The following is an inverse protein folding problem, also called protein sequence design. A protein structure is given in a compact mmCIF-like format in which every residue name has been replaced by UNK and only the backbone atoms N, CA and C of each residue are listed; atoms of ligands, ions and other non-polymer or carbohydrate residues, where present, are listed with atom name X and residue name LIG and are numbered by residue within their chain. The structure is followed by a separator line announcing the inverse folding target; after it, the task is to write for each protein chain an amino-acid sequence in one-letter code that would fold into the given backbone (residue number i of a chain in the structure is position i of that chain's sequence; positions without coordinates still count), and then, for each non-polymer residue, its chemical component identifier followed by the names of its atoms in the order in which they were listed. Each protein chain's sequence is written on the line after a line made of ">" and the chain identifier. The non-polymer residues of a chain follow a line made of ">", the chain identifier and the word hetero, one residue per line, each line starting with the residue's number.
data_IF_989979418511
#
_entry.id   IF_989979418511
#
_cell.length_a   1.000
_cell.length_b   1.000
_cell.length_c   1.000
_cell.angle_alpha   90.00
_cell.angle_beta   90.00
_cell.angle_gamma   90.00
#
_symmetry.space_group_name_H-M   'P 1'
#
loop_
_entity.id
_entity.type
_entity.pdbx_description
1 polymer ?
#
# COMPACT_ATOMS: atom_id res chain seq x y z
N UNK A 1 -18.78 11.23 -3.31
CA UNK A 1 -17.42 10.55 -2.33
C UNK A 1 -19.09 10.33 -1.09
N UNK A 2 -18.00 8.52 -0.78
CA UNK A 2 -18.55 7.93 0.41
C UNK A 2 -17.60 7.64 1.32
N UNK A 3 -17.24 7.52 2.54
CA UNK A 3 -16.04 7.05 3.43
C UNK A 3 -17.21 6.34 4.97
N UNK A 4 -16.66 5.17 5.31
CA UNK A 4 -17.00 4.84 6.16
C UNK A 4 -15.76 3.90 7.01
N UNK A 5 -16.11 3.73 8.42
CA UNK A 5 -14.67 2.64 9.20
C UNK A 5 -15.38 2.02 10.05
N UNK A 6 -14.51 1.18 10.07
CA UNK A 6 -15.13 0.00 11.13
C UNK A 6 -13.37 -0.36 12.57
N UNK A 7 -14.02 -0.88 13.75
CA UNK A 7 -13.24 -0.96 14.48
C UNK A 7 -13.76 -1.91 15.00
N UNK A 8 -12.29 -2.95 15.37
CA UNK A 8 -12.75 -4.25 16.70
C UNK A 8 -12.36 -3.59 18.06
N UNK A 9 -12.91 -2.98 18.95
CA UNK A 9 -13.02 -2.61 20.41
C UNK A 9 -12.08 -3.59 21.36
N UNK A 10 -12.01 -4.70 20.73
CA UNK A 10 -10.82 -5.37 21.76
C UNK A 10 -9.37 -5.31 21.04
N UNK A 11 -9.10 -4.71 20.02
CA UNK A 11 -7.85 -4.75 19.18
C UNK A 11 -7.71 -6.21 18.96
N UNK A 12 -8.40 -7.09 18.82
CA UNK A 12 -8.31 -8.18 17.78
C UNK A 12 -8.30 -8.08 16.12
N UNK A 13 -6.52 -7.95 15.64
CA UNK A 13 -6.76 -8.33 14.35
C UNK A 13 -7.58 -9.60 13.60
N UNK A 14 -8.29 -9.39 12.82
CA UNK A 14 -8.67 -10.41 12.13
C UNK A 14 -9.21 -10.01 10.67
N UNK A 15 -9.33 -11.06 9.72
CA UNK A 15 -9.21 -11.13 8.11
C UNK A 15 -10.58 -10.74 7.96
N UNK A 16 -11.74 -10.83 8.91
CA UNK A 16 -13.11 -10.98 8.87
C UNK A 16 -13.33 -9.81 9.20
N UNK A 17 -12.37 -8.98 9.98
CA UNK A 17 -12.80 -7.37 9.86
C UNK A 17 -12.70 -6.45 8.52
N UNK A 18 -11.79 -7.33 7.68
CA UNK A 18 -11.35 -6.37 6.40
C UNK A 18 -12.56 -6.91 5.70
N UNK A 19 -12.96 -8.53 5.38
CA UNK A 19 -13.89 -8.92 4.36
C UNK A 19 -15.27 -7.73 5.02
N UNK A 20 -15.93 -7.46 6.36
CA UNK A 20 -16.97 -6.46 6.60
C UNK A 20 -16.75 -5.13 6.14
N UNK A 21 -15.11 -4.46 5.87
CA UNK A 21 -15.08 -3.42 5.86
C UNK A 21 -15.15 -3.04 4.08
N UNK A 22 -14.77 -4.26 3.45
CA UNK A 22 -15.16 -4.66 1.68
C UNK A 22 -16.40 -4.89 1.66
N UNK A 23 -16.96 -5.44 1.97
CA UNK A 23 -18.63 -5.29 2.05
C UNK A 23 -19.15 -3.59 2.61
N UNK A 24 -18.79 -3.04 3.45
CA UNK A 24 -19.26 -1.05 3.27
C UNK A 24 -18.91 -0.73 2.30
N UNK A 25 -17.83 -1.14 1.69
CA UNK A 25 -17.04 -0.07 0.82
C UNK A 25 -18.40 -0.77 -0.36
N UNK A 26 -18.53 -1.77 -0.67
CA UNK A 26 -19.43 -2.11 -1.76
C UNK A 26 -20.78 -1.22 -1.55
N UNK A 27 -21.17 -1.59 -0.41
CA UNK A 27 -22.39 -1.05 -0.20
C UNK A 27 -22.75 0.71 -0.48
N UNK A 28 -21.52 1.11 -0.52
CA UNK A 28 -21.32 2.95 -1.10
C UNK A 28 -20.94 2.82 -2.31
N UNK A 29 -21.10 1.66 -3.12
CA UNK A 29 -20.82 2.14 -5.00
C UNK A 29 -22.04 3.16 -5.24
N UNK A 30 -22.81 3.30 -5.22
CA UNK A 30 -23.88 4.59 -5.39
C UNK A 30 -23.25 5.57 -5.05
N UNK A 31 -22.20 5.67 -4.18
CA UNK A 31 -21.52 7.14 -4.09
C UNK A 31 -20.30 7.57 -4.52
N UNK A 32 -19.58 6.37 -5.61
CA UNK A 32 -18.90 6.38 -6.28
C UNK A 32 -19.48 6.80 -7.88
N UNK A 33 -18.24 7.31 -8.07
CA UNK A 33 -18.35 7.86 -9.32
C UNK A 33 -17.81 6.72 -10.66
N UNK A 34 -18.20 7.07 -12.21
CA UNK A 34 -17.99 5.91 -13.25
C UNK A 34 -17.02 6.86 -14.36
N UNK A 35 -15.96 6.18 -14.68
CA UNK A 35 -14.79 6.85 -15.51
C UNK A 35 -15.51 6.85 -16.66
N UNK A 36 -14.73 7.60 -18.12
CA UNK A 36 -14.90 7.41 -19.49
C UNK A 36 -15.78 6.38 -19.80
N UNK A 37 -15.47 5.07 -18.96
CA UNK A 37 -16.54 3.74 -19.69
C UNK A 37 -17.07 2.85 -18.18
N UNK A 38 -17.77 2.49 -18.09
CA UNK A 38 -18.98 1.47 -17.29
C UNK A 38 -17.79 0.70 -16.25
N UNK A 39 -16.75 -0.02 -17.12
CA UNK A 39 -15.77 -0.84 -15.69
C UNK A 39 -14.78 0.25 -15.22
N UNK A 40 -13.98 0.99 -15.69
CA UNK A 40 -13.36 1.90 -14.98
C UNK A 40 -14.06 2.88 -14.24
N UNK A 41 -13.92 2.87 -12.47
CA UNK A 41 -13.83 3.59 -11.47
C UNK A 41 -13.71 4.92 -11.29
N UNK A 42 -13.84 5.99 -10.55
CA UNK A 42 -13.52 7.29 -10.18
C UNK A 42 -12.54 7.49 -9.15
N UNK A 43 -12.49 5.62 -8.48
CA UNK A 43 -11.58 5.47 -7.48
C UNK A 43 -12.04 5.03 -6.37
N UNK A 44 -11.54 3.67 -5.49
CA UNK A 44 -11.64 3.14 -4.36
C UNK A 44 -11.08 2.62 -3.86
N UNK A 45 -11.22 2.72 -2.69
CA UNK A 45 -10.12 1.84 -1.18
C UNK A 45 -9.90 1.85 -0.18
N UNK A 46 -9.21 0.59 0.50
CA UNK A 46 -9.39 0.59 2.09
C UNK A 46 -8.17 0.94 2.36
N UNK A 47 -8.18 1.73 3.71
CA UNK A 47 -6.77 1.43 4.31
C UNK A 47 -7.23 0.80 5.72
N UNK A 48 -6.27 -0.20 6.25
CA UNK A 48 -6.38 -1.48 7.07
C UNK A 48 -5.16 -1.03 8.09
N UNK A 49 -5.12 -1.50 9.33
CA UNK A 49 -3.87 -1.56 10.41
C UNK A 49 -2.73 -2.69 9.55
N UNK A 50 -1.69 -2.29 9.83
CA UNK A 50 -1.12 -3.60 8.73
C UNK A 50 -1.11 -5.04 9.19
N UNK A 51 -0.97 -5.53 8.49
CA UNK A 51 -1.39 -6.90 8.65
C UNK A 51 -0.38 -8.23 9.15
N UNK A 52 0.49 -7.72 10.56
CA UNK A 52 1.58 -8.44 10.58
C UNK A 52 1.86 -9.23 10.56
N UNK A 53 0.93 -10.71 10.83
CA UNK A 53 0.53 -11.97 10.48
C UNK A 53 0.78 -12.53 9.28
N UNK A 54 -0.10 -11.37 8.60
CA UNK A 54 -0.08 -11.95 6.93
C UNK A 54 1.57 -11.61 6.79
N UNK A 55 2.05 -10.36 6.60
CA UNK A 55 3.66 -10.27 6.02
C UNK A 55 4.71 -11.05 6.96
N UNK A 56 4.61 -11.44 7.76
CA UNK A 56 4.98 -12.45 8.63
C UNK A 56 5.53 -13.26 7.85
N UNK A 57 4.29 -14.11 7.67
CA UNK A 57 4.29 -15.58 6.71
C UNK A 57 4.58 -15.53 5.39
N UNK A 58 4.59 -14.01 4.81
CA UNK A 58 4.84 -14.21 2.93
C UNK A 58 6.62 -13.69 3.38
N UNK A 59 6.85 -12.91 4.18
CA UNK A 59 8.31 -12.74 4.57
C UNK A 59 9.29 -13.61 4.30
N UNK A 60 8.28 -14.63 5.50
CA UNK A 60 8.97 -16.34 5.44
C UNK A 60 9.42 -16.79 4.37
N UNK A 61 8.31 -17.26 3.48
CA UNK A 61 7.94 -17.93 2.32
C UNK A 61 9.19 -17.45 1.65
N UNK A 62 9.35 -15.89 0.89
CA UNK A 62 10.34 -14.99 0.44
C UNK A 62 11.61 -15.29 1.44
N UNK A 63 12.17 -16.04 2.59
CA UNK A 63 13.62 -16.38 3.00
C UNK A 63 13.74 -15.12 3.95
N UNK A 64 13.02 -14.17 3.94
CA UNK A 64 12.84 -12.89 4.56
C UNK A 64 12.61 -13.11 6.32
N UNK A 65 13.26 -12.36 7.37
CA UNK A 65 12.89 -12.24 8.38
C UNK A 65 12.47 -11.08 8.86
N UNK A 66 11.03 -10.50 8.93
CA UNK A 66 11.03 -9.18 9.45
C UNK A 66 10.65 -9.45 10.74
N UNK A 67 11.37 -8.21 11.63
CA UNK A 67 11.12 -8.01 13.23
C UNK A 67 10.18 -7.53 13.77
N UNK A 68 9.62 -7.73 14.49
CA UNK A 68 8.12 -7.43 15.63
C UNK A 68 7.52 -6.25 14.81
N UNK A 69 6.49 -6.87 15.46
CA UNK A 69 4.96 -5.74 14.82
C UNK A 69 5.79 -4.51 15.30
N UNK A 70 5.90 -3.20 14.73
CA UNK A 70 5.98 -1.60 15.31
C UNK A 70 7.74 -1.48 14.99
N UNK A 71 8.33 -2.77 14.55
CA UNK A 71 10.01 -2.35 14.31
C UNK A 71 10.23 -2.63 13.49
N UNK A 72 9.21 -2.17 12.20
CA UNK A 72 8.90 -1.94 10.83
C UNK A 72 7.96 -1.09 10.67
N UNK A 73 7.78 -0.32 9.15
CA UNK A 73 7.15 0.15 7.92
C UNK A 73 6.63 -0.31 7.03
N UNK A 74 5.97 -0.07 6.46
CA UNK A 74 5.39 -0.81 5.37
C UNK A 74 5.15 0.47 4.41
N UNK A 75 5.95 0.50 3.26
CA UNK A 75 5.46 1.88 2.06
C UNK A 75 4.61 0.96 1.11
N UNK A 76 3.40 1.49 0.48
CA UNK A 76 2.93 1.00 -0.71
C UNK A 76 3.87 2.05 -2.18
N UNK A 77 4.06 1.70 -2.61
CA UNK A 77 4.11 2.65 -4.13
C UNK A 77 3.83 2.32 -5.60
N UNK A 78 3.42 2.72 -6.11
CA UNK A 78 3.06 3.06 -7.53
C UNK A 78 4.00 3.31 -8.34
N UNK A 79 4.80 2.47 -8.77
CA UNK A 79 5.46 2.57 -10.05
C UNK A 79 5.20 2.67 -11.77
N UNK A 80 6.05 2.59 -12.58
CA UNK A 80 6.07 2.55 -13.92
C UNK A 80 5.94 0.82 -14.10
N UNK A 81 4.52 0.58 -15.27
CA UNK A 81 4.70 -0.93 -15.52
C UNK A 81 5.49 -0.91 -16.22
N UNK A 82 6.72 -0.50 -16.91
CA UNK A 82 7.75 -0.74 -17.87
C UNK A 82 8.64 -1.31 -17.00
N UNK A 83 9.43 -3.19 -16.93
CA UNK A 83 10.00 -3.68 -16.09
C UNK A 83 11.14 -2.38 -15.77
N UNK A 84 12.23 -2.58 -17.07
CA UNK A 84 13.20 -1.53 -16.93
C UNK A 84 13.16 -0.48 -16.02
N UNK A 85 12.35 0.60 -16.10
CA UNK A 85 11.74 1.86 -15.42
C UNK A 85 11.25 1.34 -14.32
N UNK A 86 10.64 0.37 -14.01
CA UNK A 86 10.03 -0.09 -12.38
C UNK A 86 11.30 -0.07 -11.83
N UNK A 87 12.29 -1.32 -12.24
CA UNK A 87 13.10 -1.62 -11.66
C UNK A 87 15.00 -0.62 -10.82
N UNK A 88 14.88 0.21 -12.12
CA UNK A 88 15.66 1.56 -12.14
C UNK A 88 14.81 2.88 -11.07
N UNK A 89 13.97 2.82 -11.28
CA UNK A 89 13.60 3.81 -10.01
C UNK A 89 13.18 2.70 -8.53
N UNK A 90 12.88 1.89 -8.64
CA UNK A 90 12.96 0.44 -7.10
C UNK A 90 14.44 0.74 -6.53
N UNK A 91 15.14 0.52 -7.55
CA UNK A 91 16.37 0.51 -6.64
C UNK A 91 16.96 2.08 -6.37
N UNK A 92 16.83 2.91 -6.72
CA UNK A 92 16.90 4.67 -6.54
C UNK A 92 16.04 5.11 -5.23
N UNK A 93 15.28 4.52 -5.24
CA UNK A 93 14.19 4.79 -3.86
C UNK A 93 14.84 3.61 -2.71
N UNK A 94 15.49 2.68 -2.86
CA UNK A 94 16.14 2.16 -1.89
C UNK A 94 17.31 2.91 -1.54
N UNK A 95 17.78 3.22 -2.32
CA UNK A 95 18.95 4.18 -2.13
C UNK A 95 18.93 5.42 -1.55
N UNK A 96 18.03 6.28 -2.04
CA UNK A 96 17.33 7.46 -1.36
C UNK A 96 16.96 7.21 0.21
N UNK A 97 16.30 5.84 0.76
CA UNK A 97 16.19 5.66 1.94
C UNK A 97 17.17 5.33 2.48
N UNK A 98 17.67 4.68 2.43
CA UNK A 98 19.22 3.92 2.94
C UNK A 98 19.94 5.12 3.32
N UNK A 99 20.13 5.72 2.27
CA UNK A 99 21.09 7.67 2.40
C UNK A 99 20.31 8.54 3.58
N UNK A 100 18.83 7.88 3.82
CA UNK A 100 18.04 8.68 4.90
C UNK A 100 18.16 8.06 6.05
N UNK A 101 18.95 7.01 6.43
CA UNK A 101 20.03 6.43 7.64
C UNK A 101 18.47 5.21 7.71
N UNK A 102 17.95 4.56 6.98
CA UNK A 102 17.32 3.20 6.97
C UNK A 102 17.58 2.22 7.16
N UNK A 103 16.80 1.41 6.78
CA UNK A 103 17.22 -0.13 6.47
C UNK A 103 15.89 -0.74 5.66
N UNK A 104 16.17 -0.78 4.30
CA UNK A 104 15.10 -1.65 3.27
C UNK A 104 15.23 -3.15 3.77
N UNK A 105 14.20 -3.68 4.32
CA UNK A 105 14.31 -5.24 4.90
C UNK A 105 13.97 -5.98 3.50
N UNK A 106 12.85 -5.89 2.93
CA UNK A 106 12.29 -6.59 1.90
C UNK A 106 11.45 -5.15 0.96
N UNK A 107 11.61 -6.03 -0.07
CA UNK A 107 10.52 -5.41 -1.47
C UNK A 107 9.76 -6.52 -1.74
N UNK A 108 8.71 -6.02 -2.13
CA UNK A 108 7.39 -7.36 -2.30
C UNK A 108 6.73 -6.51 -3.84
N UNK A 109 6.50 -7.08 -4.74
CA UNK A 109 5.50 -6.65 -5.67
C UNK A 109 4.23 -7.75 -5.33
N UNK A 110 3.00 -6.48 -5.16
CA UNK A 110 1.65 -6.70 -4.50
C UNK A 110 1.42 -7.01 -5.68
N UNK A 111 0.67 -8.84 -5.08
CA UNK A 111 -0.24 -9.80 -6.33
C UNK A 111 -1.45 -8.99 -6.41
N UNK A 112 -2.23 -8.62 -8.05
CA UNK A 112 -3.45 -8.57 -8.25
C UNK A 112 -4.13 -9.12 -9.18
N UNK A 113 -5.11 -9.43 -9.65
CA UNK A 113 -5.96 -9.69 -10.96
C UNK A 113 -5.97 -8.71 -11.77
N UNK A 114 -5.31 -8.70 -13.27
CA UNK A 114 -5.10 -7.13 -13.65
C UNK A 114 -6.89 -7.29 -14.70
N UNK A 115 -7.70 -8.75 -14.72
CA UNK A 115 -8.59 -8.30 -15.35
C UNK A 115 -10.03 -7.92 -14.56
N UNK A 116 -9.98 -7.53 -13.85
CA UNK A 116 -10.69 -7.45 -12.53
C UNK A 116 -10.71 -5.73 -12.32
N UNK A 117 -10.07 -5.13 -13.37
CA UNK A 117 -10.53 -3.23 -13.24
C UNK A 117 -10.98 -3.29 -15.30
N UNK A 118 -11.19 -1.56 -15.41
CA UNK A 118 -11.53 -1.57 -16.55
C UNK A 118 -10.37 -1.61 -17.73
N UNK A 119 -10.64 -1.54 -18.77
CA UNK A 119 -9.76 -1.36 -19.67
C UNK A 119 -9.60 0.02 -19.87
N UNK A 120 -9.41 1.02 -19.14
CA UNK A 120 -8.98 2.58 -18.96
C UNK A 120 -7.70 2.60 -18.05
N UNK A 121 -8.43 1.37 -16.95
CA UNK A 121 -7.62 1.50 -15.52
C UNK A 121 -6.26 0.65 -15.85
N UNK A 122 -6.53 -0.16 -17.26
CA UNK A 122 -5.43 -1.46 -17.53
C UNK A 122 -4.70 -0.35 -18.08
N UNK A 123 -4.82 0.77 -18.98
CA UNK A 123 -4.01 1.28 -20.16
C UNK A 123 -2.71 2.06 -19.15
N UNK A 124 -3.31 2.34 -18.19
CA UNK A 124 -2.49 3.07 -16.79
C UNK A 124 -1.89 2.43 -16.01
N UNK A 125 -2.27 1.27 -15.65
CA UNK A 125 -2.06 0.70 -14.67
C UNK A 125 -0.27 0.60 -13.87
N UNK A 126 -0.23 1.23 -12.97
CA UNK A 126 1.38 1.07 -12.12
C UNK A 126 1.39 -0.26 -11.67
N UNK A 127 2.87 -0.34 -11.91
CA UNK A 127 3.29 -1.68 -11.04
C UNK A 127 3.22 -1.29 -9.23
N UNK A 128 2.51 -2.49 -8.64
CA UNK A 128 2.16 -2.06 -7.05
C UNK A 128 3.48 -2.61 -6.27
N UNK A 129 4.15 -2.09 -5.39
CA UNK A 129 5.37 -2.30 -4.75
C UNK A 129 5.12 -2.04 -3.61
N UNK A 130 6.03 -3.14 -2.23
CA UNK A 130 5.31 -2.86 -1.37
C UNK A 130 7.31 -2.48 -0.46
N UNK A 131 7.61 -1.94 0.44
CA UNK A 131 8.80 -1.46 0.60
C UNK A 131 8.69 -1.50 2.42
N UNK A 132 9.64 -2.57 2.91
CA UNK A 132 9.83 -2.66 4.02
C UNK A 132 11.37 -1.98 4.89
N UNK A 133 10.41 -1.55 5.74
CA UNK A 133 11.70 -0.14 6.49
C UNK A 133 12.15 -0.90 7.74
N UNK A 134 13.38 -0.92 8.35
CA UNK A 134 13.26 -1.34 9.40
C UNK A 134 13.37 0.18 10.37
N UNK A 135 12.89 0.10 11.80
CA UNK A 135 12.50 1.02 12.48
C UNK A 135 14.21 1.24 13.24
N UNK A 136 14.79 2.61 13.18
CA UNK A 136 16.08 2.90 13.54
C UNK A 136 15.95 2.23 15.33
N UNK A 137 16.96 2.07 15.59
CA UNK A 137 17.21 1.87 17.11
C UNK A 137 17.07 2.44 17.95
N UNK A 138 17.65 3.89 17.86
CA UNK A 138 17.87 5.23 18.14
C UNK A 138 16.02 5.97 17.94
N UNK A 139 15.21 5.38 17.84
CA UNK A 139 13.64 5.66 17.78
C UNK A 139 12.75 4.98 18.39
N UNK A 140 12.81 5.38 19.78
CA UNK A 140 12.17 5.36 20.81
C UNK A 140 10.63 4.65 20.91
N UNK A 141 10.00 5.36 20.18
CA UNK A 141 8.23 5.87 20.53
C UNK A 141 7.54 5.89 19.09
N UNK A 142 6.34 5.25 18.73
CA UNK A 142 5.76 4.89 17.46
C UNK A 142 5.72 6.59 16.95
N UNK A 143 5.34 7.37 17.67
CA UNK A 143 5.32 8.64 17.26
C UNK A 143 6.45 9.31 16.38
N UNK A 144 7.87 9.40 16.87
CA UNK A 144 8.50 9.69 16.24
C UNK A 144 9.12 8.92 15.22
N UNK A 145 8.65 7.80 14.95
CA UNK A 145 8.85 6.61 13.99
C UNK A 145 7.87 7.00 12.65
N UNK A 146 6.77 7.23 13.11
CA UNK A 146 5.70 7.97 11.76
C UNK A 146 5.92 9.10 11.48
N UNK A 147 6.18 10.52 12.67
CA UNK A 147 7.15 11.71 12.39
C UNK A 147 8.12 11.64 11.29
N UNK A 148 9.03 10.48 11.57
CA UNK A 148 10.11 10.51 10.59
C UNK A 148 9.98 9.70 9.33
N UNK A 149 9.12 9.20 9.27
CA UNK A 149 8.42 7.90 7.93
C UNK A 149 7.85 9.13 7.12
N UNK A 150 6.91 10.10 7.77
CA UNK A 150 6.41 11.05 6.82
C UNK A 150 7.44 12.71 6.52
N UNK A 151 8.41 12.15 6.99
CA UNK A 151 9.34 13.49 6.46
C UNK A 151 10.30 12.76 5.54
N UNK A 152 10.52 11.34 5.50
CA UNK A 152 10.64 10.29 4.64
C UNK A 152 10.15 10.78 3.30
N UNK A 153 9.09 10.16 3.75
CA UNK A 153 7.62 10.74 2.38
C UNK A 153 7.56 11.79 1.69
N UNK A 154 7.62 12.89 2.49
CA UNK A 154 8.17 14.00 1.71
C UNK A 154 9.15 14.85 0.59
N UNK A 155 9.92 13.71 1.34
CA UNK A 155 11.82 14.33 0.61
C UNK A 155 11.71 13.07 -0.60
N UNK A 156 10.91 11.95 -0.25
CA UNK A 156 11.11 11.31 -1.47
C UNK A 156 9.74 12.07 -2.45
N UNK A 157 9.05 12.40 -2.31
CA UNK A 157 7.59 12.92 -3.12
C UNK A 157 7.97 14.68 -3.45
N UNK A 158 9.61 14.86 -2.94
CA UNK A 158 10.18 16.12 -3.93
C UNK A 158 10.97 15.39 -4.51
N UNK A 159 11.47 14.51 -4.41
CA UNK A 159 13.15 14.23 -5.20
C UNK A 159 11.86 13.64 -6.67
N UNK A 160 10.77 12.71 -6.43
CA UNK A 160 10.56 12.22 -7.93
C UNK A 160 9.20 12.80 -8.34
N UNK A 161 9.09 13.46 -9.19
CA UNK A 161 8.16 14.21 -9.54
C UNK A 161 6.72 13.20 -9.82
N UNK A 162 5.30 13.85 -9.47
CA UNK A 162 3.92 13.39 -10.14
C UNK A 162 3.94 12.79 -11.73
N UNK A 163 3.44 11.05 -11.43
CA UNK A 163 3.70 10.73 -12.85
C UNK A 163 5.28 9.83 -13.02
N UNK A 164 5.89 10.02 -12.33
CA UNK A 164 7.37 8.69 -12.29
C UNK A 164 6.91 7.96 -10.94
N UNK A 165 6.48 8.00 -9.72
CA UNK A 165 5.66 7.22 -9.38
C UNK A 165 4.77 8.14 -7.89
N UNK A 166 4.29 7.39 -7.26
CA UNK A 166 2.89 7.73 -5.91
C UNK A 166 3.51 6.88 -5.05
N UNK A 167 3.68 7.49 -3.87
CA UNK A 167 3.48 6.64 -2.68
C UNK A 167 1.94 7.07 -2.10
N UNK A 168 1.45 5.84 -2.18
CA UNK A 168 -0.03 5.24 -1.51
C UNK A 168 0.11 5.84 -0.15
N UNK A 169 0.88 5.11 0.57
CA UNK A 169 0.98 4.94 2.22
C UNK A 169 2.47 4.48 2.60
N UNK A 170 3.15 5.00 3.65
CA UNK A 170 4.07 4.86 4.35
C UNK A 170 3.77 4.79 5.73
N UNK A 171 3.72 3.56 6.57
CA UNK A 171 3.69 3.67 7.88
C UNK A 171 3.99 2.75 8.82
N UNK A 172 4.49 2.70 9.60
CA UNK A 172 4.76 2.03 11.01
C UNK A 172 3.01 1.03 11.58
N UNK A 173 1.77 1.37 10.89
CA UNK A 173 0.52 1.43 11.38
C UNK A 173 -0.13 0.88 10.61
N UNK A 174 -0.40 1.78 9.43
CA UNK A 174 -1.28 1.21 8.43
C UNK A 174 -0.56 1.42 6.87
N UNK A 175 -1.37 0.57 6.06
CA UNK A 175 -1.49 0.46 4.81
C UNK A 175 -2.44 0.72 4.18
N UNK A 176 -2.25 1.78 2.81
CA UNK A 176 -3.59 1.79 1.84
C UNK A 176 -3.48 0.71 0.39
N UNK A 177 -4.84 0.43 0.37
CA UNK A 177 -4.76 -0.16 -1.16
C UNK A 177 -5.91 0.45 -1.83
N UNK A 178 -5.79 0.93 -2.91
CA UNK A 178 -6.32 1.81 -3.56
C UNK A 178 -6.07 2.04 -5.20
N UNK A 179 -6.86 2.06 -5.86
CA UNK A 179 -6.88 2.11 -7.60
C UNK A 179 -7.95 2.95 -7.99
N UNK A 180 -7.62 3.24 -9.39
CA UNK A 180 -9.16 3.65 -10.58
C UNK A 180 -9.99 2.53 -10.59
N UNK A 181 -10.79 1.95 -9.64
CA UNK A 181 -11.58 0.81 -9.01
C UNK A 181 -12.78 1.49 -8.68
N UNK A 182 -13.86 0.73 -9.58
CA UNK A 182 -15.17 0.93 -8.88
C UNK A 182 -15.28 0.31 -6.50
N UNK A 183 -16.31 0.67 -6.27
CA UNK A 183 -16.07 -0.08 -4.58
C UNK A 183 -16.02 -1.35 -4.74
N UNK A 184 -16.75 -2.46 -5.61
CA UNK A 184 -16.71 -3.84 -5.68
C UNK A 184 -15.68 -4.08 -5.87
N UNK A 185 -14.59 -3.62 -7.38
CA UNK A 185 -13.47 -3.90 -7.66
C UNK A 185 -12.36 -4.25 -6.77
N UNK A 186 -12.34 -3.35 -5.59
CA UNK A 186 -11.09 -3.30 -4.50
C UNK A 186 -10.73 -4.94 -3.95
N UNK A 187 -11.76 -5.18 -3.57
CA UNK A 187 -11.39 -6.72 -2.91
C UNK A 187 -11.33 -8.19 -3.69
N UNK A 188 -11.50 -8.24 -5.18
CA UNK A 188 -11.52 -9.08 -6.09
C UNK A 188 -10.15 -8.61 -7.14
N UNK A 189 -9.55 -7.72 -6.77
CA UNK A 189 -8.07 -6.89 -7.91
C UNK A 189 -7.15 -7.27 -6.84
N UNK A 190 -7.05 -6.80 -5.43
CA UNK A 190 -5.82 -6.96 -4.57
C UNK A 190 -6.09 -8.63 -3.72
N UNK A 191 -5.03 -9.73 -4.38
CA UNK A 191 -5.04 -10.35 -3.49
C UNK A 191 -4.69 -10.54 -2.32
N UNK A 192 -4.40 -9.54 -1.31
CA UNK A 192 -3.77 -9.26 -0.24
C UNK A 192 -5.25 -9.22 0.47
N UNK A 193 -6.45 -8.95 0.01
CA UNK A 193 -7.50 -8.73 0.76
C UNK A 193 -8.85 -9.56 0.94
#
# INVERSE_FOLDING_TARGET
>A
CGMGFIAQMEGKASHQLVKHALTMLERMNHRGGTGAEPETGDGAGILATIPDKFFQREAKTAGVNLPDRGQYAVGMFFLPAEEKHKNGLQQALVKEIEAAGYLVLWQRDVPFQYENCGPGAQKVMPSFVQLFIKRPLEVQTDRDFEDRLYRLRRKLERTYHAGEMAICSLSSKTIVYKGMLHAYQVGIFYDDL
#
